data_IF_316163044414
#
_entry.id   IF_316163044414
#
_cell.length_a   1.000
_cell.length_b   1.000
_cell.length_c   1.000
_cell.angle_alpha   90.00
_cell.angle_beta   90.00
_cell.angle_gamma   90.00
#
_symmetry.space_group_name_H-M   'P 1'
#
loop_
_entity.id
_entity.type
_entity.pdbx_description
1 polymer ?
#
# COMPACT_ATOMS: atom_id res chain seq x y z
N UNK A 1 5.93 -5.63 -25.42
CA UNK A 1 4.97 -5.20 -24.38
C UNK A 1 5.61 -4.19 -24.08
N UNK A 2 7.27 -3.99 -23.75
CA UNK A 2 7.79 -3.22 -22.93
C UNK A 2 8.06 -1.74 -24.06
N UNK A 3 8.21 -2.05 -25.01
CA UNK A 3 8.20 -1.17 -25.89
C UNK A 3 7.14 -0.61 -26.35
N UNK A 4 6.31 -1.15 -26.28
CA UNK A 4 4.39 0.04 -25.99
C UNK A 4 4.36 0.47 -25.17
N UNK A 5 5.14 0.39 -24.14
CA UNK A 5 4.92 0.99 -22.37
C UNK A 5 5.87 2.32 -22.46
N UNK A 6 7.14 1.60 -23.11
CA UNK A 6 8.38 2.51 -23.41
C UNK A 6 7.67 3.76 -24.05
N UNK A 7 7.11 4.20 -25.03
CA UNK A 7 6.49 4.72 -26.27
C UNK A 7 4.83 5.09 -25.78
N UNK A 8 4.69 4.71 -24.81
CA UNK A 8 2.91 5.42 -24.49
C UNK A 8 1.94 4.81 -25.17
N UNK A 9 1.89 3.60 -25.94
CA UNK A 9 1.42 3.06 -27.08
C UNK A 9 0.19 2.25 -26.15
N UNK A 10 -1.03 2.58 -26.98
CA UNK A 10 -2.01 1.32 -26.05
C UNK A 10 -2.11 0.04 -26.73
N UNK A 11 -2.74 -0.62 -25.52
CA UNK A 11 -2.51 -2.12 -26.00
C UNK A 11 -3.65 -2.34 -27.09
N UNK A 12 -3.17 -3.76 -27.74
CA UNK A 12 -4.95 -4.09 -28.45
C UNK A 12 -5.88 -4.83 -26.66
N UNK A 13 -7.14 -4.64 -27.17
CA UNK A 13 -7.83 -5.02 -26.30
C UNK A 13 -8.01 -6.75 -25.67
N UNK A 14 -7.45 -7.33 -26.42
CA UNK A 14 -7.28 -8.28 -26.57
C UNK A 14 -5.91 -9.23 -25.13
N UNK A 15 -5.11 -8.13 -25.70
CA UNK A 15 -4.18 -8.44 -24.80
C UNK A 15 -4.15 -7.44 -23.40
N UNK A 16 -5.04 -6.75 -23.40
CA UNK A 16 -5.16 -6.03 -21.98
C UNK A 16 -6.13 -6.43 -21.66
N UNK A 17 -6.92 -7.25 -21.76
CA UNK A 17 -7.88 -8.27 -20.90
C UNK A 17 -7.02 -9.95 -20.45
N UNK A 18 -6.24 -9.99 -20.99
CA UNK A 18 -5.81 -10.99 -20.74
C UNK A 18 -4.17 -10.31 -19.39
N UNK A 19 -3.84 -9.35 -19.34
CA UNK A 19 -3.30 -8.53 -18.21
C UNK A 19 -4.07 -8.56 -17.14
N UNK A 20 -5.13 -8.02 -17.78
CA UNK A 20 -6.06 -8.27 -16.55
C UNK A 20 -6.53 -9.13 -15.90
N UNK A 21 -6.59 -10.38 -16.37
CA UNK A 21 -7.12 -11.56 -16.04
C UNK A 21 -5.95 -11.79 -14.93
N UNK A 22 -4.46 -11.85 -15.28
CA UNK A 22 -3.47 -12.52 -14.40
C UNK A 22 -3.04 -11.05 -13.40
N UNK A 23 -3.45 -9.93 -13.17
CA UNK A 23 -3.24 -9.25 -12.64
C UNK A 23 -4.74 -9.45 -11.29
N UNK A 24 -5.36 -9.68 -11.93
CA UNK A 24 -6.43 -10.46 -10.72
C UNK A 24 -6.01 -11.93 -9.89
N UNK A 25 -5.93 -12.46 -10.91
CA UNK A 25 -5.25 -13.85 -10.24
C UNK A 25 -3.88 -13.09 -9.38
N UNK A 26 -2.89 -12.14 -9.49
CA UNK A 26 -2.04 -11.44 -8.68
C UNK A 26 -2.52 -10.99 -7.14
N UNK A 27 -3.67 -10.01 -8.06
CA UNK A 27 -4.56 -9.58 -6.43
C UNK A 27 -4.42 -11.13 -5.45
N UNK A 28 -5.04 -12.21 -5.69
CA UNK A 28 -5.38 -13.30 -4.90
C UNK A 28 -4.31 -14.12 -4.67
N UNK A 29 -3.27 -14.43 -5.52
CA UNK A 29 -2.11 -15.42 -4.67
C UNK A 29 -0.79 -14.31 -4.63
N UNK A 30 -0.79 -13.27 -4.57
CA UNK A 30 0.41 -12.16 -4.22
C UNK A 30 1.51 -13.05 -4.76
N UNK A 31 2.60 -12.23 -3.97
CA UNK A 31 4.26 -13.00 -4.26
C UNK A 31 4.95 -13.87 -3.67
N UNK A 32 3.99 -14.25 -2.44
CA UNK A 32 4.76 -15.12 -1.49
C UNK A 32 5.33 -16.40 -2.38
N UNK A 33 6.34 -16.93 -1.93
CA UNK A 33 7.05 -18.24 -2.52
C UNK A 33 5.76 -19.40 -1.79
N UNK A 34 5.60 -19.65 -1.07
CA UNK A 34 4.77 -20.73 -0.63
C UNK A 34 3.16 -20.96 -1.58
N UNK A 35 2.87 -19.56 -0.93
CA UNK A 35 1.67 -19.23 -2.45
C UNK A 35 1.83 -19.22 -3.53
N UNK A 36 2.80 -18.72 -4.42
CA UNK A 36 2.71 -18.97 -5.64
C UNK A 36 3.12 -19.88 -6.20
N UNK A 37 4.14 -21.19 -5.19
CA UNK A 37 4.80 -22.73 -5.87
C UNK A 37 3.06 -23.35 -5.89
N UNK A 38 2.24 -22.90 -4.73
CA UNK A 38 1.03 -23.78 -4.61
C UNK A 38 0.24 -24.01 -5.68
N UNK A 39 0.13 -22.46 -6.22
CA UNK A 39 -0.55 -22.23 -7.31
C UNK A 39 0.04 -22.68 -8.39
N UNK A 40 1.24 -22.36 -9.07
CA UNK A 40 1.78 -23.08 -9.74
C UNK A 40 1.45 -24.93 -10.07
N UNK A 41 1.38 -25.38 -9.24
CA UNK A 41 1.57 -26.54 -8.94
C UNK A 41 0.04 -27.11 -9.06
N UNK A 42 -1.05 -26.56 -8.19
CA UNK A 42 -2.40 -26.94 -7.69
C UNK A 42 -3.47 -25.94 -8.62
N UNK A 43 -2.86 -25.09 -9.14
CA UNK A 43 -4.15 -24.03 -9.57
C UNK A 43 -5.20 -24.22 -8.63
N UNK A 44 -4.96 -24.30 -7.65
CA UNK A 44 -6.41 -23.89 -6.33
C UNK A 44 -5.76 -22.58 -5.55
N UNK A 45 -7.00 -21.71 -5.76
CA UNK A 45 -6.97 -20.62 -5.17
C UNK A 45 -6.99 -20.77 -3.80
N UNK A 46 -7.88 -22.10 -3.04
CA UNK A 46 -8.45 -22.31 -1.84
C UNK A 46 -7.27 -22.15 -1.08
N UNK A 47 -6.47 -23.42 -1.39
CA UNK A 47 -5.14 -23.41 -0.69
C UNK A 47 -4.26 -22.68 -0.76
N UNK A 48 -4.12 -21.92 -1.54
CA UNK A 48 -3.50 -20.48 -1.69
C UNK A 48 -3.42 -19.66 -0.20
N UNK A 49 -5.19 -19.82 -0.14
CA UNK A 49 -5.97 -19.04 1.03
C UNK A 49 -5.26 -19.46 2.54
N UNK A 50 -5.25 -20.66 2.42
CA UNK A 50 -4.59 -21.34 3.81
C UNK A 50 -3.34 -21.39 3.98
N UNK A 51 -2.44 -21.04 3.03
CA UNK A 51 -0.82 -20.91 3.45
C UNK A 51 -0.90 -19.47 3.61
N UNK A 52 -1.63 -18.40 3.00
CA UNK A 52 -2.17 -17.08 3.46
C UNK A 52 -2.26 -16.77 4.84
N UNK A 53 -3.20 -17.12 5.46
CA UNK A 53 -3.96 -17.07 6.66
C UNK A 53 -2.83 -17.99 7.60
N UNK A 54 -2.39 -18.87 7.39
CA UNK A 54 -1.51 -19.31 8.02
C UNK A 54 0.28 -18.32 8.32
N UNK A 55 0.65 -17.49 7.53
CA UNK A 55 1.22 -16.78 7.44
C UNK A 55 1.15 -15.16 7.99
N UNK A 56 -0.13 -15.13 7.93
CA UNK A 56 -1.03 -13.73 8.21
C UNK A 56 -0.95 -14.51 9.82
N UNK A 57 -1.59 -15.27 10.68
CA UNK A 57 -1.15 -15.95 11.60
C UNK A 57 0.28 -16.00 12.39
N UNK A 58 1.23 -16.61 11.62
CA UNK A 58 2.57 -16.31 12.34
C UNK A 58 2.96 -15.25 12.41
N UNK A 59 3.07 -14.13 11.39
CA UNK A 59 3.49 -12.87 11.46
C UNK A 59 2.93 -12.20 12.55
N UNK A 60 1.67 -12.79 13.12
CA UNK A 60 0.76 -11.94 14.02
C UNK A 60 1.42 -12.69 15.35
N UNK A 61 1.88 -13.90 15.04
CA UNK A 61 2.28 -14.27 16.66
C UNK A 61 4.12 -14.11 16.85
N UNK A 62 4.84 -14.32 15.72
CA UNK A 62 5.76 -14.01 15.42
C UNK A 62 6.88 -12.74 16.89
N UNK A 63 6.07 -11.89 16.75
CA UNK A 63 6.27 -11.12 18.03
C UNK A 63 6.28 -11.70 19.44
N UNK A 64 6.39 -12.98 19.51
CA UNK A 64 6.57 -13.23 21.10
C UNK A 64 7.94 -13.56 20.96
N UNK A 65 9.04 -13.25 20.44
CA UNK A 65 10.08 -12.50 20.53
C UNK A 65 10.02 -11.74 21.80
N UNK A 66 9.65 -10.75 21.78
CA UNK A 66 9.32 -9.34 22.54
C UNK A 66 8.33 -10.04 24.04
N UNK A 67 8.72 -8.84 25.35
CA UNK A 67 8.20 -9.20 26.56
C UNK A 67 6.46 -8.87 26.08
N UNK A 68 5.92 -10.08 26.81
CA UNK A 68 4.54 -9.78 26.13
C UNK A 68 3.90 -8.73 26.18
N UNK A 69 3.80 -8.20 27.20
CA UNK A 69 3.18 -6.31 26.96
C UNK A 69 2.95 -5.88 25.41
N UNK A 70 5.18 -5.67 24.64
CA UNK A 70 4.73 -5.25 23.54
C UNK A 70 4.48 -5.98 22.56
N UNK A 71 4.34 -7.23 22.68
CA UNK A 71 3.97 -8.35 21.85
C UNK A 71 2.54 -7.62 21.57
N UNK A 72 1.70 -7.77 22.47
CA UNK A 72 0.31 -7.35 21.87
C UNK A 72 -0.06 -6.18 21.45
N UNK A 73 1.02 -5.26 21.96
CA UNK A 73 1.09 -3.78 20.90
C UNK A 73 1.27 -3.92 19.00
N UNK A 74 2.12 -5.00 19.08
CA UNK A 74 2.92 -5.59 18.19
C UNK A 74 1.31 -6.16 16.86
N UNK A 75 0.65 -6.84 17.60
CA UNK A 75 -0.27 -7.56 17.53
C UNK A 75 -1.73 -6.95 16.80
N UNK A 76 -1.88 -6.07 18.14
CA UNK A 76 -2.68 -4.61 17.64
C UNK A 76 -2.64 -3.81 16.68
N UNK A 77 -1.29 -3.40 16.53
CA UNK A 77 -1.15 -2.24 15.04
C UNK A 77 -1.17 -3.21 14.15
N UNK A 78 -0.81 -4.71 14.01
CA UNK A 78 -0.72 -5.56 12.38
C UNK A 78 -2.08 -5.58 12.49
N UNK A 79 -3.03 -6.02 13.47
CA UNK A 79 -4.72 -6.35 13.35
C UNK A 79 -5.10 -5.14 12.31
N UNK A 80 -4.62 -3.95 13.04
CA UNK A 80 -5.32 -1.89 12.37
C UNK A 80 -5.22 -1.89 11.10
N UNK A 81 -3.80 -2.96 10.03
CA UNK A 81 -3.70 -2.39 9.13
C UNK A 81 -5.06 -2.35 8.25
N UNK A 82 -5.48 -3.22 8.15
CA UNK A 82 -6.67 -3.82 6.94
C UNK A 82 -7.62 -2.67 7.50
N UNK A 83 -8.39 -2.04 8.43
CA UNK A 83 -9.44 -1.37 8.92
C UNK A 83 -8.65 0.07 8.71
N UNK A 84 -7.48 0.20 8.92
CA UNK A 84 -6.84 1.97 8.66
C UNK A 84 -6.88 2.11 7.03
N UNK A 85 -6.79 0.54 6.25
CA UNK A 85 -6.32 0.41 4.69
C UNK A 85 -7.62 1.45 4.48
N UNK A 86 -9.07 0.84 4.83
CA UNK A 86 -10.28 0.55 4.30
C UNK A 86 -11.05 2.28 4.89
N UNK A 87 -10.27 2.95 5.35
CA UNK A 87 -10.55 4.18 6.23
C UNK A 87 -10.33 5.09 4.97
N UNK A 88 -11.11 6.69 5.01
CA UNK A 88 -10.93 8.01 4.19
C UNK A 88 -9.72 8.13 4.05
N UNK A 89 -8.77 8.43 5.17
CA UNK A 89 -7.32 9.17 5.50
C UNK A 89 -6.08 7.85 5.37
N UNK A 90 -6.86 6.72 5.49
CA UNK A 90 -5.61 5.82 5.65
C UNK A 90 -4.46 5.79 6.56
N UNK A 91 -4.48 6.15 7.82
CA UNK A 91 -3.62 6.51 8.84
C UNK A 91 -3.63 5.74 9.79
N UNK A 92 -2.49 5.19 10.35
CA UNK A 92 -2.30 4.81 11.66
C UNK A 92 -3.26 5.56 12.91
N UNK A 93 -4.44 5.02 13.75
CA UNK A 93 -5.56 6.04 14.81
C UNK A 93 -4.40 5.52 15.75
N UNK A 94 -3.66 6.06 16.34
CA UNK A 94 -2.54 5.46 17.29
C UNK A 94 -3.64 5.25 18.69
N UNK A 95 -4.23 6.46 19.54
CA UNK A 95 -5.23 5.39 20.22
C UNK A 95 -6.31 4.91 20.44
N UNK A 96 -5.59 3.76 19.29
CA UNK A 96 -6.79 2.62 19.17
C UNK A 96 -5.85 1.10 19.23
N UNK A 97 -4.62 1.27 19.53
CA UNK A 97 -3.39 0.75 20.25
C UNK A 97 -3.83 0.28 21.49
N UNK A 98 -3.89 0.96 22.17
CA UNK A 98 -4.28 0.56 23.80
C UNK A 98 -5.51 1.40 24.11
N UNK A 99 -6.17 1.73 23.70
CA UNK A 99 -7.64 2.69 23.95
C UNK A 99 -7.12 3.76 24.78
N UNK A 100 -5.80 4.17 24.57
CA UNK A 100 -5.32 5.64 25.30
C UNK A 100 -5.30 6.59 24.84
N UNK A 101 -5.66 7.87 25.73
CA UNK A 101 -5.62 9.59 24.62
C UNK A 101 -4.38 9.82 25.34
N UNK A 102 -4.28 10.56 24.65
CA UNK A 102 -2.57 11.46 24.61
C UNK A 102 -1.36 10.99 23.94
N UNK A 103 -1.93 9.40 23.66
CA UNK A 103 -0.44 8.24 23.08
C UNK A 103 -0.15 9.03 21.88
N UNK A 104 1.12 9.05 21.30
CA UNK A 104 1.25 9.28 20.34
C UNK A 104 2.12 8.26 19.63
N UNK A 105 2.51 8.50 18.06
CA UNK A 105 3.86 6.91 17.33
C UNK A 105 4.44 7.26 17.99
N UNK A 106 5.07 8.45 18.83
CA UNK A 106 6.71 8.32 19.56
C UNK A 106 6.16 6.89 20.36
N UNK A 107 5.09 6.76 21.28
CA UNK A 107 5.26 5.78 22.20
C UNK A 107 5.05 4.61 21.86
N UNK A 108 5.23 4.19 20.64
CA UNK A 108 5.28 2.75 19.60
C UNK A 108 6.14 2.77 18.77
N UNK A 109 7.59 3.42 18.72
CA UNK A 109 8.41 3.09 18.22
C UNK A 109 9.08 1.97 17.47
N UNK A 110 9.19 1.11 18.89
CA UNK A 110 9.91 0.17 18.69
C UNK A 110 8.94 -1.18 17.74
N UNK A 111 7.58 -1.13 18.28
CA UNK A 111 6.63 -1.49 17.91
C UNK A 111 6.54 -1.61 16.34
N UNK A 112 6.37 -0.27 15.76
CA UNK A 112 6.63 0.28 14.26
C UNK A 112 7.49 -0.31 13.82
N UNK A 113 8.92 -0.01 14.52
CA UNK A 113 10.23 -0.39 13.79
C UNK A 113 10.48 -1.91 13.84
N UNK A 114 9.69 -2.79 14.72
CA UNK A 114 9.66 -4.45 14.31
C UNK A 114 8.77 -4.66 13.19
N UNK A 115 7.58 -4.18 12.90
CA UNK A 115 6.46 -4.70 11.84
C UNK A 115 7.54 -4.35 10.37
N UNK A 116 8.40 -2.98 10.86
CA UNK A 116 8.81 -2.45 9.09
C UNK A 116 10.26 -2.80 8.94
N UNK A 117 11.05 -3.04 9.88
CA UNK A 117 12.55 -3.79 9.65
C UNK A 117 12.48 -5.31 9.23
N UNK A 118 11.69 -5.99 9.90
CA UNK A 118 11.17 -7.19 9.36
C UNK A 118 10.26 -7.64 8.03
N UNK A 119 10.05 -6.68 7.73
CA UNK A 119 9.43 -6.57 6.45
C UNK A 119 7.89 -7.37 6.21
N UNK A 120 7.39 -7.49 7.63
CA UNK A 120 5.97 -7.75 7.79
C UNK A 120 5.27 -6.66 7.02
N UNK A 121 5.10 -5.08 7.46
CA UNK A 121 4.81 -4.25 6.74
C UNK A 121 5.02 -3.12 6.52
N UNK A 122 4.86 -2.30 5.08
CA UNK A 122 5.27 -1.16 4.81
C UNK A 122 5.08 0.65 5.08
N UNK A 123 5.76 0.91 5.17
CA UNK A 123 5.81 2.19 6.02
C UNK A 123 5.62 3.22 5.10
N UNK A 124 4.77 4.48 5.13
CA UNK A 124 4.31 5.65 4.37
C UNK A 124 4.50 7.31 4.88
N UNK A 125 5.83 7.60 5.05
CA UNK A 125 5.34 8.53 6.26
C UNK A 125 4.86 10.08 5.63
N UNK A 126 4.54 10.48 6.25
CA UNK A 126 3.72 12.32 5.94
C UNK A 126 4.57 13.32 5.39
N UNK A 127 4.46 13.87 4.75
CA UNK A 127 5.37 14.98 4.78
C UNK A 127 4.28 16.34 4.25
N UNK A 128 4.38 17.41 4.45
CA UNK A 128 4.28 18.36 4.05
C UNK A 128 4.37 19.52 2.94
N UNK A 129 6.22 19.44 2.65
CA UNK A 129 6.48 19.82 1.82
C UNK A 129 6.76 19.06 0.72
N UNK A 130 6.54 19.03 -0.56
CA UNK A 130 6.85 17.73 -1.88
C UNK A 130 8.31 18.26 -2.26
N UNK A 131 9.13 19.27 -1.81
CA UNK A 131 10.46 19.34 -1.99
C UNK A 131 11.18 18.45 -2.47
N UNK A 132 12.19 18.05 -3.05
CA UNK A 132 13.54 17.29 -3.29
C UNK A 132 14.65 17.69 -2.46
N UNK A 133 15.25 17.10 -1.85
CA UNK A 133 14.91 15.56 -1.42
C UNK A 133 13.94 15.87 -0.60
N UNK A 134 12.90 14.28 -0.20
CA UNK A 134 11.98 14.64 0.60
C UNK A 134 11.81 14.23 1.93
N UNK A 135 13.07 13.69 2.13
CA UNK A 135 13.89 13.17 3.77
C UNK A 135 14.01 14.26 4.50
N UNK A 136 14.24 15.76 4.03
CA UNK A 136 14.38 17.06 4.48
C UNK A 136 12.76 17.30 4.98
N UNK A 137 11.82 16.89 4.48
CA UNK A 137 10.07 17.25 4.15
C UNK A 137 9.83 16.27 5.66
N UNK A 138 10.09 15.60 6.42
CA UNK A 138 9.95 14.70 7.78
C UNK A 138 9.34 15.31 8.56
N UNK A 139 8.20 16.04 8.97
CA UNK A 139 8.28 16.49 10.20
C UNK A 139 6.40 16.54 10.81
N UNK A 140 6.25 15.30 10.34
CA UNK A 140 4.64 14.83 10.50
C UNK A 140 4.83 13.63 11.42
N UNK A 141 4.79 13.01 12.64
CA UNK A 141 3.93 12.21 12.96
C UNK A 141 3.24 10.98 12.75
N UNK A 142 2.71 11.65 11.45
CA UNK A 142 1.70 10.75 10.68
C UNK A 142 2.04 9.54 9.26
N UNK A 143 1.82 8.09 10.24
CA UNK A 143 2.28 7.11 9.22
C UNK A 143 0.67 6.59 8.65
N UNK A 144 1.06 5.93 7.77
CA UNK A 144 0.03 4.93 7.01
C UNK A 144 1.16 3.47 6.92
N UNK A 145 0.67 2.12 7.28
CA UNK A 145 1.28 0.99 7.15
C UNK A 145 0.17 0.28 6.40
N UNK A 146 1.16 -0.56 5.04
CA UNK A 146 0.48 -1.39 3.83
C UNK A 146 1.19 -2.91 4.35
N UNK A 147 0.47 -3.79 3.93
CA UNK A 147 0.36 -5.04 3.89
C UNK A 147 2.02 -5.16 3.13
N UNK A 148 2.56 -6.26 3.66
CA UNK A 148 3.97 -6.47 2.28
C UNK A 148 3.77 -7.43 1.37
N UNK A 149 2.64 -8.00 1.42
CA UNK A 149 2.22 -9.06 -0.34
C UNK A 149 0.52 -8.61 -0.06
N UNK A 150 -0.10 -8.77 -1.21
CA UNK A 150 -1.08 -8.17 -1.77
C UNK A 150 -2.26 -9.62 -1.49
N UNK A 151 -1.64 -10.34 -1.36
CA UNK A 151 -2.45 -11.66 -1.36
C UNK A 151 -3.18 -12.00 0.20
N UNK A 152 -1.90 -11.75 0.99
CA UNK A 152 -2.37 -11.90 2.91
C UNK A 152 -3.53 -10.50 2.31
N UNK A 153 -3.20 -9.67 2.58
CA UNK A 153 -4.18 -8.46 2.07
C UNK A 153 -5.74 -8.66 1.87
N UNK A 154 -5.92 -9.45 0.81
CA UNK A 154 -7.08 -9.71 -0.03
C UNK A 154 -7.46 -11.07 0.90
N UNK A 155 -7.00 -11.90 1.12
CA UNK A 155 -7.17 -13.09 2.28
C UNK A 155 -8.10 -12.73 3.47
N UNK A 156 -7.16 -11.48 3.91
CA UNK A 156 -8.10 -10.86 4.84
C UNK A 156 -9.08 -10.30 4.87
N UNK A 157 -9.63 -9.33 3.88
CA UNK A 157 -10.77 -8.78 3.28
C UNK A 157 -11.56 -9.44 2.74
N UNK A 158 -11.35 -10.38 1.88
CA UNK A 158 -12.69 -10.80 0.97
C UNK A 158 -12.75 -12.74 1.23
N UNK A 159 -11.95 -13.04 2.49
CA UNK A 159 -11.65 -15.00 3.24
C UNK A 159 -11.45 -15.44 1.89
N UNK A 160 -12.45 -16.66 1.56
CA UNK A 160 -12.78 -17.57 0.66
C UNK A 160 -13.63 -17.15 -0.31
N UNK A 161 -14.25 -15.85 -0.59
CA UNK A 161 -14.65 -15.12 -1.72
C UNK A 161 -14.31 -14.95 -2.62
N UNK A 162 -13.04 -15.42 -3.46
CA UNK A 162 -12.38 -14.62 -4.68
C UNK A 162 -13.00 -14.35 -5.77
N UNK A 163 -14.31 -14.96 -5.87
CA UNK A 163 -15.24 -13.98 -7.11
C UNK A 163 -15.15 -12.73 -6.70
N UNK A 164 -15.47 -12.25 -5.35
CA UNK A 164 -15.56 -10.67 -5.40
C UNK A 164 -14.28 -9.86 -6.14
N UNK A 165 -13.28 -10.54 -6.44
CA UNK A 165 -11.52 -9.85 -7.21
C UNK A 165 -11.79 -10.22 -8.49
N UNK A 166 -12.17 -11.83 -8.57
CA UNK A 166 -12.30 -12.02 -10.38
C UNK A 166 -13.54 -11.19 -10.94
N UNK A 167 -14.34 -11.41 -10.46
CA UNK A 167 -15.58 -10.73 -11.52
C UNK A 167 -15.83 -9.01 -11.04
N UNK A 168 -14.85 -8.64 -10.69
CA UNK A 168 -15.23 -6.75 -10.09
C UNK A 168 -16.21 -6.77 -9.81
N UNK A 169 -16.69 -7.15 -8.74
CA UNK A 169 -18.23 -7.45 -7.41
C UNK A 169 -18.32 -5.59 -6.87
N UNK A 170 -19.10 -5.11 -7.78
CA UNK A 170 -19.15 -3.47 -7.31
C UNK A 170 -19.49 -3.02 -5.68
N UNK A 171 -19.65 -4.57 -5.00
CA UNK A 171 -20.17 -4.56 -3.62
C UNK A 171 -18.81 -4.14 -3.16
N UNK A 172 -17.58 -4.22 -3.30
CA UNK A 172 -16.67 -4.52 -2.99
C UNK A 172 -15.16 -2.90 -3.40
N UNK A 173 -14.46 -2.82 -2.81
CA UNK A 173 -13.42 -1.51 -3.05
C UNK A 173 -12.30 -1.88 -2.90
N UNK A 174 -11.98 -2.17 -3.94
CA UNK A 174 -10.30 -2.54 -4.46
C UNK A 174 -9.49 -1.36 -4.36
N UNK A 175 -9.86 -0.17 -3.99
CA UNK A 175 -8.56 1.01 -4.23
C UNK A 175 -7.55 1.02 -2.93
N UNK A 176 -8.19 0.31 -2.38
CA UNK A 176 -6.76 -0.14 -0.33
C UNK A 176 -6.02 -0.84 -1.26
N UNK A 177 -6.75 -1.78 -1.74
CA UNK A 177 -6.19 -3.69 -2.74
C UNK A 177 -5.33 -2.82 -3.68
N UNK A 178 -5.28 -1.61 -4.36
CA UNK A 178 -4.51 -1.34 -5.56
C UNK A 178 -3.71 -0.82 -5.50
N UNK A 179 -3.81 0.10 -4.14
CA UNK A 179 -2.36 1.13 -3.51
C UNK A 179 -1.58 0.08 -2.59
N UNK A 180 -2.00 -0.89 -2.02
CA UNK A 180 -1.18 -1.81 -1.73
C UNK A 180 -0.36 -2.44 -2.45
N UNK A 181 -0.61 -2.82 -3.99
CA UNK A 181 0.14 -3.46 -4.73
C UNK A 181 0.93 -2.12 -5.31
N UNK A 182 0.56 -0.71 -5.15
CA UNK A 182 1.82 -0.16 -5.95
C UNK A 182 2.74 0.54 -4.60
N UNK A 183 2.16 0.41 -3.51
CA UNK A 183 3.39 0.79 -2.62
C UNK A 183 4.18 -0.65 -2.27
N UNK A 184 3.77 -1.57 -2.26
CA UNK A 184 5.10 -2.58 -2.53
C UNK A 184 6.10 -2.99 -3.70
N UNK A 185 5.40 -2.59 -4.70
CA UNK A 185 5.96 -2.85 -6.33
C UNK A 185 6.58 -1.25 -5.86
N UNK A 186 6.81 0.19 -6.09
CA UNK A 186 7.48 1.22 -5.55
C UNK A 186 8.58 0.73 -4.70
N UNK A 187 8.38 0.03 -3.74
CA UNK A 187 9.64 -0.44 -2.83
C UNK A 187 10.29 -1.01 -2.82
N UNK A 188 9.62 -2.39 -3.27
CA UNK A 188 10.48 -3.14 -4.14
C UNK A 188 11.59 -2.69 -4.99
N UNK A 189 11.37 -1.57 -6.06
CA UNK A 189 11.98 -0.74 -6.99
C UNK A 189 12.71 -0.19 -6.02
N UNK A 190 12.94 -0.21 -4.69
CA UNK A 190 13.98 0.58 -4.11
C UNK A 190 13.57 2.35 -3.44
N UNK A 191 12.17 2.36 -4.25
CA UNK A 191 11.97 3.96 -3.74
C UNK A 191 11.66 3.26 -2.05
N UNK A 192 12.04 5.15 -1.55
CA UNK A 192 11.47 5.38 -0.49
C UNK A 192 10.42 6.40 -0.49
N UNK A 193 8.79 5.36 -0.15
CA UNK A 193 7.63 6.28 0.06
C UNK A 193 7.17 7.23 0.87
N UNK A 194 6.75 8.59 0.65
CA UNK A 194 6.20 9.14 1.84
C UNK A 194 4.58 9.57 0.67
N UNK A 195 3.53 9.99 1.65
CA UNK A 195 2.48 10.38 1.13
C UNK A 195 2.11 12.22 1.33
N UNK A 196 1.50 13.16 0.84
CA UNK A 196 1.92 14.37 0.75
C UNK A 196 0.13 14.29 1.44
N UNK A 197 0.34 15.02 2.65
CA UNK A 197 -0.61 15.53 3.45
C UNK A 197 -0.90 17.16 3.93
N UNK A 198 -1.97 17.89 3.55
CA UNK A 198 -2.12 18.99 3.68
C UNK A 198 -3.44 19.35 4.03
N UNK A 199 -4.03 19.80 5.42
CA UNK A 199 -5.20 20.45 4.97
C UNK A 199 -5.90 21.00 4.36
N UNK A 200 -5.44 22.31 3.61
CA UNK A 200 -6.22 22.74 2.40
C UNK A 200 -5.99 22.19 1.23
N UNK A 201 -5.18 21.75 0.84
CA UNK A 201 -4.80 21.55 -0.83
C UNK A 201 -5.35 19.59 -0.44
N UNK A 202 -5.75 19.39 0.60
CA UNK A 202 -5.84 17.55 0.10
C UNK A 202 -4.48 16.69 0.74
N UNK A 203 -4.65 15.28 0.19
CA UNK A 203 -3.65 14.57 0.26
C UNK A 203 -3.60 13.90 -1.58
N UNK A 204 -2.31 13.51 -1.41
CA UNK A 204 -1.77 12.58 -2.27
C UNK A 204 -1.13 11.71 -2.37
N UNK A 205 -1.52 10.23 -2.36
CA UNK A 205 -1.33 9.01 -2.29
C UNK A 205 0.06 8.19 -1.73
N UNK A 206 1.33 8.60 -2.85
CA UNK A 206 2.44 8.14 -2.64
C UNK A 206 3.19 9.74 -3.54
N UNK A 207 4.81 9.64 -2.71
CA UNK A 207 5.64 10.71 -3.29
C UNK A 207 7.18 9.66 -2.97
N UNK A 208 7.77 9.59 -3.91
CA UNK A 208 9.27 9.16 -3.99
C UNK A 208 10.29 10.24 -4.69
N UNK A 209 11.67 10.30 -4.16
CA UNK A 209 12.61 10.88 -5.30
C UNK A 209 12.80 10.33 -6.25
N UNK A 210 13.11 11.45 -7.36
CA UNK A 210 13.60 10.77 -8.41
C UNK A 210 14.53 11.26 -8.79
N UNK A 211 16.40 10.47 -8.49
CA UNK A 211 17.59 11.34 -8.37
C UNK A 211 18.11 11.56 -9.74
N UNK A 212 17.08 11.19 -10.88
CA UNK A 212 17.83 11.35 -12.50
C UNK A 212 17.53 12.86 -12.88
N UNK A 213 15.88 13.39 -12.47
CA UNK A 213 15.44 14.36 -12.49
C UNK A 213 16.01 15.53 -11.50
N UNK A 214 16.56 15.14 -10.28
CA UNK A 214 16.34 15.40 -8.39
C UNK A 214 14.94 16.19 -8.58
N UNK A 215 13.89 15.50 -8.55
CA UNK A 215 12.30 15.94 -8.04
C UNK A 215 11.74 14.75 -7.63
N UNK A 216 10.78 15.37 -6.61
CA UNK A 216 9.40 14.65 -6.18
C UNK A 216 8.87 14.00 -7.29
N UNK A 217 8.44 13.04 -7.16
CA UNK A 217 7.50 12.22 -8.66
C UNK A 217 6.02 11.91 -7.64
N UNK A 218 4.92 12.89 -6.92
CA UNK A 218 3.72 12.62 -7.05
C UNK A 218 2.84 11.27 -7.60
N UNK A 219 2.38 10.48 -7.11
CA UNK A 219 1.71 9.32 -7.68
C UNK A 219 0.38 8.97 -6.85
N UNK A 220 -0.48 9.22 -7.76
CA UNK A 220 -1.88 8.97 -7.57
C UNK A 220 -2.29 7.45 -7.75
N UNK A 221 -3.46 6.58 -6.82
CA UNK A 221 -3.94 5.42 -6.98
C UNK A 221 -5.39 5.29 -7.21
N UNK A 222 -6.08 4.84 -8.36
CA UNK A 222 -7.54 5.53 -8.76
C UNK A 222 -8.08 3.64 -8.74
N UNK A 223 -9.20 3.67 -8.50
CA UNK A 223 -10.19 2.20 -8.61
C UNK A 223 -11.78 2.97 -8.94
N UNK A 224 -12.25 2.55 -9.99
CA UNK A 224 -13.17 3.11 -10.33
C UNK A 224 -13.75 4.49 -11.48
N UNK A 225 -14.53 4.60 -11.70
CA UNK A 225 -15.13 5.51 -13.12
C UNK A 225 -14.84 6.95 -12.69
N UNK A 226 -14.45 7.24 -11.59
CA UNK A 226 -14.28 8.96 -11.33
C UNK A 226 -13.05 9.56 -11.02
N UNK A 227 -12.64 8.92 -12.41
CA UNK A 227 -11.02 9.76 -12.08
C UNK A 227 -10.70 11.00 -13.21
N UNK A 228 -12.02 11.96 -12.86
CA UNK A 228 -12.11 13.25 -13.29
C UNK A 228 -11.38 14.23 -11.76
N UNK A 229 -11.60 14.15 -10.93
CA UNK A 229 -11.22 14.94 -9.92
C UNK A 229 -10.42 14.90 -9.15
N UNK A 230 -9.11 15.12 -9.56
CA UNK A 230 -7.52 14.98 -8.76
C UNK A 230 -6.85 16.17 -8.22
N UNK A 231 -7.96 17.12 -7.31
CA UNK A 231 -8.02 18.52 -6.39
C UNK A 231 -6.66 18.11 -6.00
N UNK A 232 -6.19 17.20 -5.16
CA UNK A 232 -5.06 17.56 -4.44
C UNK A 232 -3.47 17.81 -5.35
N UNK A 233 -3.66 16.60 -6.48
CA UNK A 233 -2.36 16.40 -7.13
C UNK A 233 -2.39 17.55 -8.18
N UNK A 234 -3.64 17.88 -8.59
CA UNK A 234 -3.24 19.09 -9.56
C UNK A 234 -3.27 20.31 -8.97
N UNK A 235 -3.33 20.61 -7.17
CA UNK A 235 -2.81 21.89 -6.65
C UNK A 235 -1.15 21.53 -6.33
N UNK A 236 -0.81 20.36 -6.22
CA UNK A 236 0.50 20.34 -6.01
C UNK A 236 1.43 20.26 -7.61
N UNK A 237 0.88 19.84 -8.45
CA UNK A 237 1.57 20.60 -9.90
C UNK A 237 1.47 21.30 -9.85
N UNK A 238 0.47 22.32 -9.64
CA UNK A 238 0.56 24.01 -9.80
C UNK A 238 1.53 24.57 -9.25
N UNK A 239 1.83 24.09 -8.11
CA UNK A 239 2.96 24.94 -7.52
C UNK A 239 4.09 24.66 -7.82
N UNK A 240 4.38 25.67 -8.45
CA UNK A 240 6.48 25.88 -9.30
C UNK A 240 7.18 25.92 -8.40
N UNK A 241 7.16 26.44 -6.87
CA UNK A 241 8.21 25.99 -5.90
C UNK A 241 8.38 24.37 -5.36
N UNK A 242 7.76 23.75 -6.34
CA UNK A 242 7.70 21.97 -5.85
C UNK A 242 8.79 21.22 -6.56
N UNK A 243 9.12 22.33 -8.41
CA UNK A 243 9.91 21.76 -9.11
C UNK A 243 9.39 20.22 -9.62
N UNK A 244 7.91 19.61 -9.53
CA UNK A 244 7.58 18.71 -9.72
C UNK A 244 8.01 18.48 -11.60
N UNK A 245 8.58 17.30 -12.05
CA UNK A 245 8.91 17.72 -13.53
C UNK A 245 8.00 16.31 -14.31
N UNK A 246 7.79 15.35 -13.74
CA UNK A 246 7.01 14.04 -13.81
C UNK A 246 5.83 14.13 -12.75
N UNK A 247 4.89 12.72 -12.82
CA UNK A 247 3.79 12.49 -12.23
C UNK A 247 3.30 10.90 -12.96
N UNK A 248 2.90 10.49 -11.98
CA UNK A 248 2.34 8.80 -12.13
C UNK A 248 0.57 8.87 -12.07
N UNK A 249 -0.07 7.86 -12.36
CA UNK A 249 -1.15 7.81 -12.25
C UNK A 249 -1.54 6.51 -12.97
N UNK A 250 -2.38 5.56 -11.83
CA UNK A 250 -2.54 4.09 -11.86
C UNK A 250 -3.83 4.18 -11.56
N UNK A 251 -4.60 3.42 -12.92
CA UNK A 251 -5.78 3.57 -13.12
C UNK A 251 -6.78 1.72 -12.68
#
# INVERSE_FOLDING_TARGET
MQNKFKNLESLDESVHQKIMDLFKKYLLVGGLPDAVNSYIENKNIQEVRQIQNEIHEYYATDASKYGQENKLKIRCIYDMIPSNMENKKKRMIIKNIENKKGKTSNDYVDEFEYLISSGIALAVQAISNPSFPLIESMGKNLLKLYFNDVGIFTSILYGPNIRAVLDNEKSINLGSVYENVVASELIAHGSRLYYYDNRSKGEVDFLYDDYDSLSAVPTEVQSGKDYTVHSALNNLLKNESYHIQKSLWFI
#
